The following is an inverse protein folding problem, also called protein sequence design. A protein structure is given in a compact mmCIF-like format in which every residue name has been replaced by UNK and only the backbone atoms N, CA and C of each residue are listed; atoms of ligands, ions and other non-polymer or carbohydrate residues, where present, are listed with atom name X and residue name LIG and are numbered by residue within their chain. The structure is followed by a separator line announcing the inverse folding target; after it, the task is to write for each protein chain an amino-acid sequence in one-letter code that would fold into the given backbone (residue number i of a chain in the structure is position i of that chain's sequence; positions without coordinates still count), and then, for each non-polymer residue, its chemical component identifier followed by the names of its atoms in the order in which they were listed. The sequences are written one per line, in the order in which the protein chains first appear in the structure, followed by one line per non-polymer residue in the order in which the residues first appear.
data_IF_956854169250
#
_entry.id   IF_956854169250
#
_cell.length_a   1.000
_cell.length_b   1.000
_cell.length_c   1.000
_cell.angle_alpha   90.00
_cell.angle_beta   90.00
_cell.angle_gamma   90.00
#
_symmetry.space_group_name_H-M   'P 1'
#
loop_
_entity.id
_entity.type
_entity.pdbx_description
1 polymer ?
#
# COMPACT_ATOMS: atom_id res chain seq x y z
N UNK A 1 -29.26 30.91 29.55
CA UNK A 1 -28.17 29.99 30.41
C UNK A 1 -27.66 29.07 29.07
N UNK A 2 -25.97 29.34 28.99
CA UNK A 2 -25.32 29.17 27.92
C UNK A 2 -25.50 27.32 28.60
N UNK A 3 -24.92 26.57 27.48
CA UNK A 3 -23.72 25.16 27.36
C UNK A 3 -23.75 25.19 26.20
N UNK A 4 -22.09 25.36 26.22
CA UNK A 4 -21.58 25.28 24.63
C UNK A 4 -20.59 24.05 25.15
N UNK A 5 -21.20 22.90 24.63
CA UNK A 5 -20.45 21.58 24.55
C UNK A 5 -19.36 21.53 23.67
N UNK A 6 -18.02 21.71 24.61
CA UNK A 6 -16.81 21.58 24.06
C UNK A 6 -16.50 20.29 23.87
N UNK A 7 -16.14 19.73 22.60
CA UNK A 7 -15.84 18.27 22.46
C UNK A 7 -14.52 18.40 22.30
N UNK A 8 -13.45 18.42 23.21
CA UNK A 8 -12.01 18.48 23.39
C UNK A 8 -11.54 16.58 22.74
N UNK A 9 -11.17 17.22 21.20
CA UNK A 9 -10.21 15.62 20.95
C UNK A 9 -9.49 15.45 21.42
N UNK A 10 -8.81 15.35 22.19
CA UNK A 10 -7.02 14.73 22.90
C UNK A 10 -6.90 13.30 21.77
N UNK A 11 -6.55 13.85 20.50
CA UNK A 11 -6.09 13.05 20.16
C UNK A 11 -4.42 13.14 19.81
N UNK A 12 -3.71 12.28 20.93
CA UNK A 12 -2.61 12.55 20.76
C UNK A 12 -1.57 12.46 19.36
N UNK A 13 -1.48 13.50 18.61
CA UNK A 13 -0.78 13.46 17.22
C UNK A 13 0.49 13.53 17.97
N UNK A 14 1.48 12.39 17.61
CA UNK A 14 2.76 12.49 17.43
C UNK A 14 2.64 12.90 16.57
N UNK A 15 3.12 14.57 16.24
CA UNK A 15 3.82 15.15 15.30
C UNK A 15 5.44 14.05 15.16
N UNK A 16 5.98 13.49 14.09
CA UNK A 16 7.09 13.00 14.15
C UNK A 16 7.86 14.41 13.64
N UNK A 17 8.54 15.18 14.46
CA UNK A 17 9.54 16.19 13.91
C UNK A 17 10.53 15.91 13.64
N UNK A 18 10.53 14.01 13.46
CA UNK A 18 12.02 14.17 12.34
C UNK A 18 11.46 14.54 11.04
N UNK A 19 11.89 15.16 10.29
CA UNK A 19 12.20 15.79 8.90
C UNK A 19 11.83 16.86 8.11
N UNK A 20 10.66 17.49 8.79
CA UNK A 20 10.45 18.38 8.60
C UNK A 20 11.49 19.86 8.44
N UNK A 21 12.38 19.91 6.99
CA UNK A 21 13.21 21.10 6.62
C UNK A 21 12.18 22.01 6.25
N UNK A 22 10.90 23.28 6.99
CA UNK A 22 10.84 24.11 6.59
C UNK A 22 10.88 24.96 5.75
N UNK A 23 12.20 24.75 5.08
CA UNK A 23 12.51 25.94 3.68
C UNK A 23 12.22 24.58 2.25
N UNK A 24 11.83 23.52 2.12
CA UNK A 24 11.42 22.44 0.99
C UNK A 24 10.23 22.49 1.52
N UNK A 25 9.50 23.33 0.06
CA UNK A 25 7.86 22.83 0.89
C UNK A 25 7.35 21.69 -0.37
N UNK A 26 6.36 20.68 0.65
CA UNK A 26 5.92 19.28 0.11
C UNK A 26 5.27 18.51 1.46
N UNK A 27 4.78 17.29 0.84
CA UNK A 27 4.01 16.12 1.75
C UNK A 27 5.17 15.83 2.99
N UNK A 28 5.27 15.87 3.91
CA UNK A 28 6.11 15.34 4.79
C UNK A 28 5.85 14.26 5.44
N UNK A 29 4.71 13.83 5.62
CA UNK A 29 4.06 12.08 5.93
C UNK A 29 2.55 12.20 6.00
N UNK A 30 1.86 11.24 5.81
CA UNK A 30 0.71 10.40 5.40
C UNK A 30 0.42 9.58 6.23
N UNK A 31 -0.56 9.15 7.23
CA UNK A 31 -1.32 8.13 7.90
C UNK A 31 -2.28 7.98 7.54
N UNK A 32 -2.92 7.01 8.38
CA UNK A 32 -4.44 6.55 8.83
C UNK A 32 -4.47 6.54 9.45
N UNK A 33 -5.66 6.91 10.45
CA UNK A 33 -5.96 7.25 11.13
C UNK A 33 -7.51 7.06 11.82
N UNK A 34 -7.89 5.78 11.96
CA UNK A 34 -9.39 5.30 11.54
C UNK A 34 -9.75 5.28 10.65
N UNK A 35 -10.38 6.33 10.50
CA UNK A 35 -11.38 6.40 9.20
C UNK A 35 -11.28 7.36 8.39
N UNK A 36 -10.07 8.09 8.40
CA UNK A 36 -9.40 9.16 7.95
C UNK A 36 -7.74 8.70 7.81
N UNK A 37 -7.23 9.82 7.00
CA UNK A 37 -6.17 9.87 7.04
C UNK A 37 -5.39 11.18 7.36
N UNK A 38 -4.73 11.11 7.62
CA UNK A 38 -3.95 12.34 8.43
C UNK A 38 -2.47 12.75 7.11
N UNK A 39 -2.87 14.12 7.03
CA UNK A 39 -1.59 14.44 5.71
C UNK A 39 -0.68 15.92 6.27
N UNK A 40 0.39 15.43 6.72
CA UNK A 40 1.15 16.49 6.76
C UNK A 40 2.08 17.36 6.08
N UNK A 41 2.57 18.62 5.78
CA UNK A 41 2.64 19.27 4.48
C UNK A 41 3.78 20.31 5.37
N UNK A 42 4.79 20.78 4.73
CA UNK A 42 5.48 22.06 4.78
C UNK A 42 4.74 22.88 3.46
N UNK A 43 3.97 23.87 3.91
CA UNK A 43 3.26 24.90 2.60
C UNK A 43 4.91 25.71 2.18
N UNK A 44 4.84 26.15 0.47
CA UNK A 44 5.36 27.41 0.56
C UNK A 44 4.97 28.31 1.37
N UNK A 45 6.16 29.97 1.64
CA UNK A 45 5.34 31.12 2.52
C UNK A 45 4.12 32.05 1.45
N UNK A 46 3.54 31.81 0.26
CA UNK A 46 2.45 32.10 -0.04
C UNK A 46 1.40 31.01 0.31
N UNK A 47 1.55 30.07 0.69
CA UNK A 47 0.11 28.99 0.96
C UNK A 47 -0.40 29.02 -0.32
N UNK A 48 0.34 29.11 -1.47
CA UNK A 48 -0.82 28.86 -2.49
C UNK A 48 -0.23 27.86 -3.26
N UNK A 49 -0.59 26.67 -2.58
CA UNK A 49 -0.32 25.49 -2.58
C UNK A 49 -1.54 23.92 -2.64
N UNK A 50 -1.88 23.76 -3.98
CA UNK A 50 -2.92 22.44 -3.60
C UNK A 50 -2.22 21.18 -3.42
N UNK A 51 -3.25 20.22 -2.85
CA UNK A 51 -2.69 18.99 -3.06
C UNK A 51 -3.29 17.93 -4.07
N UNK A 52 -2.39 17.33 -4.81
CA UNK A 52 -2.82 16.14 -5.84
C UNK A 52 -2.80 14.81 -5.05
N UNK A 53 -4.14 14.17 -5.31
CA UNK A 53 -4.42 12.71 -4.84
C UNK A 53 -4.33 12.35 -6.06
N UNK A 54 -3.75 10.95 -6.19
CA UNK A 54 -3.17 10.16 -7.24
C UNK A 54 -3.24 8.63 -6.98
N UNK A 55 -4.07 8.14 -7.89
CA UNK A 55 -3.72 6.29 -7.92
C UNK A 55 -2.50 5.94 -8.13
N UNK A 56 -2.24 4.72 -7.60
CA UNK A 56 -0.73 3.87 -8.31
C UNK A 56 -0.96 4.05 -9.85
N UNK A 57 -1.87 3.85 -10.86
CA UNK A 57 -1.95 4.25 -12.21
C UNK A 57 -2.27 5.32 -12.79
N UNK A 58 -2.64 6.52 -11.72
CA UNK A 58 -2.74 7.47 -12.49
C UNK A 58 -1.75 8.30 -12.91
N UNK A 59 -1.62 9.62 -13.92
CA UNK A 59 -0.61 10.60 -13.79
C UNK A 59 -1.03 11.72 -13.32
N UNK A 60 0.03 12.60 -13.10
CA UNK A 60 -0.24 14.02 -12.73
C UNK A 60 -1.41 14.50 -13.22
N UNK A 61 -2.21 14.60 -14.63
CA UNK A 61 -3.01 15.20 -14.70
C UNK A 61 -4.31 14.44 -14.26
N UNK A 62 -4.64 13.03 -14.06
CA UNK A 62 -5.68 12.27 -14.39
C UNK A 62 -6.19 12.65 -12.34
N UNK A 63 -4.80 12.96 -11.09
CA UNK A 63 -5.23 12.98 -10.13
C UNK A 63 -5.95 14.04 -9.57
N UNK A 64 -6.68 14.37 -8.39
CA UNK A 64 -8.05 14.88 -8.02
C UNK A 64 -7.20 15.86 -7.35
N UNK A 65 -6.91 17.36 -7.75
CA UNK A 65 -6.70 18.24 -6.83
C UNK A 65 -7.92 19.25 -6.16
N UNK A 66 -7.25 19.56 -5.11
CA UNK A 66 -8.20 20.03 -3.94
C UNK A 66 -7.50 21.12 -3.34
N UNK A 67 -8.07 22.20 -2.67
CA UNK A 67 -7.23 23.20 -1.63
C UNK A 67 -7.58 22.52 -0.10
N UNK A 68 -6.86 21.82 0.44
CA UNK A 68 -7.40 21.44 1.98
C UNK A 68 -7.30 22.19 2.79
N UNK A 69 -8.57 22.02 3.76
CA UNK A 69 -8.20 22.83 4.69
C UNK A 69 -7.36 22.49 5.62
N UNK A 70 -6.14 23.55 5.43
CA UNK A 70 -4.70 23.33 6.31
C UNK A 70 -5.02 23.68 7.69
N UNK A 71 -5.09 23.27 8.57
CA UNK A 71 -4.42 23.60 10.24
C UNK A 71 -3.46 23.90 10.54
N UNK A 72 -2.67 24.32 10.40
CA UNK A 72 -0.98 25.04 11.08
C UNK A 72 -0.63 25.24 12.43
N UNK A 73 0.46 24.66 12.80
CA UNK A 73 0.79 23.98 14.10
C UNK A 73 2.49 23.98 13.88
N UNK A 74 3.09 25.09 14.78
CA UNK A 74 4.33 24.52 14.67
C UNK A 74 5.17 24.75 13.44
N UNK A 75 4.72 25.59 12.47
CA UNK A 75 5.06 25.56 10.94
C UNK A 75 4.58 24.21 9.96
N UNK A 76 4.20 22.90 10.15
CA UNK A 76 3.58 22.23 10.05
C UNK A 76 2.32 22.14 9.22
N UNK A 77 1.72 22.09 8.01
CA UNK A 77 0.49 22.59 7.99
C UNK A 77 -0.60 20.76 8.16
N UNK A 78 -1.13 20.88 8.35
CA UNK A 78 -1.85 19.88 8.38
C UNK A 78 -3.24 19.76 7.79
N UNK A 79 -3.73 18.66 7.73
CA UNK A 79 -5.75 18.19 6.81
C UNK A 79 -5.83 16.95 7.19
N UNK A 80 -7.01 16.61 6.85
CA UNK A 80 -7.78 15.07 6.81
C UNK A 80 -8.28 15.32 5.88
N UNK A 81 -8.34 13.99 5.31
CA UNK A 81 -9.01 13.31 4.06
C UNK A 81 -9.40 12.03 4.27
N UNK A 82 -10.97 11.62 3.80
CA UNK A 82 -11.79 10.81 4.39
C UNK A 82 -10.73 9.38 3.28
N UNK A 83 -10.89 8.80 4.52
CA UNK A 83 -10.09 7.14 3.70
C UNK A 83 -11.36 6.26 2.84
N UNK A 84 -12.12 6.18 2.60
CA UNK A 84 -12.95 5.71 2.13
C UNK A 84 -14.45 7.25 1.39
N UNK A 85 -13.79 7.19 0.28
CA UNK A 85 -14.69 8.08 -0.60
C UNK A 85 -15.26 7.87 -1.82
N UNK A 86 -16.18 8.39 -1.97
CA UNK A 86 -17.30 7.36 -3.19
C UNK A 86 -16.90 5.91 -3.55
N UNK A 87 -16.28 5.32 -2.86
CA UNK A 87 -17.04 3.81 -3.16
C UNK A 87 -15.19 3.73 -3.07
N UNK A 88 -14.64 4.98 -3.19
CA UNK A 88 -12.80 4.47 -3.20
C UNK A 88 -11.85 4.48 -1.95
N UNK A 89 -10.88 3.28 -1.80
CA UNK A 89 -10.17 3.55 -0.38
C UNK A 89 -8.99 4.09 -0.55
N UNK A 90 -9.18 5.22 -0.39
CA UNK A 90 -7.99 6.51 -0.60
C UNK A 90 -6.41 5.97 0.43
N UNK A 91 -6.39 4.53 1.10
CA UNK A 91 -5.58 4.26 1.84
C UNK A 91 -4.36 3.57 0.59
N UNK A 92 -4.11 3.57 -0.49
CA UNK A 92 -3.84 3.56 -1.87
C UNK A 92 -3.66 4.41 -2.71
N UNK A 93 -3.65 5.74 -2.36
CA UNK A 93 -3.43 6.93 -3.01
C UNK A 93 -2.16 7.29 -2.32
N UNK A 94 -1.29 8.30 -3.58
CA UNK A 94 -0.63 9.19 -3.48
C UNK A 94 -0.62 10.39 -3.36
N UNK A 95 -0.31 11.06 -2.11
CA UNK A 95 -0.32 12.49 -1.93
C UNK A 95 1.01 13.08 -2.52
N UNK A 96 0.70 13.96 -3.44
CA UNK A 96 1.93 15.70 -3.80
C UNK A 96 1.35 16.80 -3.38
N UNK A 97 2.48 17.76 -2.91
CA UNK A 97 1.80 19.08 -3.01
C UNK A 97 2.27 19.31 -4.62
N UNK A 98 1.46 20.67 -5.17
CA UNK A 98 1.61 20.86 -5.97
C UNK A 98 1.78 22.65 -5.93
N UNK A 99 1.71 23.70 -6.70
CA UNK A 99 1.68 25.05 -7.05
C UNK A 99 0.19 25.37 -7.19
N UNK A 100 -0.01 26.47 -6.83
CA UNK A 100 -1.54 27.08 -7.18
C UNK A 100 -1.59 27.09 -7.99
N UNK A 101 -1.13 27.37 -9.64
CA UNK A 101 -1.36 26.69 -11.26
C UNK A 101 -1.58 25.07 -10.83
N UNK A 102 -1.32 24.65 -10.08
CA UNK A 102 -1.25 22.92 -10.30
C UNK A 102 -0.07 22.57 -11.31
N UNK A 103 0.81 23.12 -11.74
CA UNK A 103 1.52 22.51 -13.00
C UNK A 103 3.25 22.04 -12.29
N UNK A 104 3.19 22.31 -11.24
CA UNK A 104 4.86 22.12 -10.28
C UNK A 104 4.63 21.42 -9.17
N UNK A 105 5.48 20.26 -9.25
CA UNK A 105 5.16 19.58 -8.25
C UNK A 105 6.26 20.36 -7.04
N UNK A 106 5.51 20.36 -5.84
CA UNK A 106 6.33 20.83 -4.68
C UNK A 106 6.66 19.77 -3.85
N UNK A 107 8.01 18.90 -3.38
CA UNK A 107 8.80 17.91 -2.65
C UNK A 107 8.35 16.87 -3.73
N UNK A 108 8.49 15.63 -2.51
CA UNK A 108 7.98 14.63 -3.51
C UNK A 108 6.96 14.12 -3.00
N UNK A 109 6.70 13.15 -3.72
CA UNK A 109 5.16 12.41 -3.80
C UNK A 109 5.40 11.33 -2.23
N UNK A 110 4.08 11.33 -1.58
CA UNK A 110 4.22 10.64 -0.12
C UNK A 110 2.80 9.36 -0.34
N UNK A 111 3.18 7.94 0.04
CA UNK A 111 2.03 6.85 0.46
C UNK A 111 2.19 6.85 1.87
N UNK A 112 1.11 6.56 2.17
CA UNK A 112 0.56 5.95 3.74
C UNK A 112 2.12 5.44 4.00
N UNK A 113 2.03 5.92 5.12
CA UNK A 113 3.68 5.40 6.00
C UNK A 113 3.36 4.37 7.04
N UNK A 114 1.92 3.57 7.10
CA UNK A 114 1.65 3.02 8.58
C UNK A 114 0.61 2.58 7.56
N UNK A 115 0.64 1.65 6.60
CA UNK A 115 -0.17 0.91 5.81
C UNK A 115 -0.52 -0.39 6.78
N UNK A 116 0.23 -0.98 7.41
CA UNK A 116 0.33 -2.65 8.18
C UNK A 116 -0.71 -2.23 9.28
N UNK A 117 -1.10 -0.92 9.56
CA UNK A 117 -2.72 -0.41 10.20
C UNK A 117 -4.02 -1.10 10.10
N UNK A 118 -3.77 -1.80 8.76
CA UNK A 118 -5.03 -1.95 7.76
C UNK A 118 -4.98 -3.97 8.40
N UNK A 119 -4.11 -4.24 8.44
CA UNK A 119 -4.07 -5.69 7.98
C UNK A 119 -4.57 -6.40 9.20
N UNK A 120 -5.49 -7.51 8.65
CA UNK A 120 -6.15 -8.51 9.71
C UNK A 120 -5.69 -9.22 10.69
N UNK A 121 -4.59 -9.29 10.13
CA UNK A 121 -3.36 -10.17 10.68
C UNK A 121 -1.88 -9.57 10.85
N UNK A 122 -1.24 -9.25 11.46
CA UNK A 122 0.11 -8.68 12.56
C UNK A 122 1.27 -9.68 13.44
N UNK A 123 0.87 -10.86 12.56
CA UNK A 123 2.24 -11.49 13.44
C UNK A 123 3.62 -11.30 12.99
N UNK A 124 4.14 -11.42 13.59
CA UNK A 124 6.10 -11.60 13.48
C UNK A 124 5.80 -12.53 11.94
N UNK A 125 7.06 -12.16 11.20
CA UNK A 125 7.70 -13.07 10.22
C UNK A 125 8.32 -14.12 10.69
N UNK A 126 7.97 -15.42 10.48
CA UNK A 126 8.34 -16.69 10.95
C UNK A 126 9.72 -16.89 10.89
N UNK A 127 10.31 -17.01 11.92
CA UNK A 127 12.01 -17.28 11.99
C UNK A 127 12.18 -18.84 11.17
N UNK A 128 12.75 -19.17 10.33
CA UNK A 128 13.40 -20.45 9.59
C UNK A 128 14.35 -21.26 10.47
N UNK A 129 14.26 -22.99 10.73
CA UNK A 129 14.82 -23.40 11.97
C UNK A 129 16.02 -23.50 11.24
N UNK A 130 16.74 -23.14 10.60
CA UNK A 130 18.15 -22.88 9.55
C UNK A 130 18.31 -22.05 8.29
N UNK A 131 19.25 -21.89 7.99
CA UNK A 131 19.83 -20.96 6.96
C UNK A 131 19.45 -21.60 5.64
N UNK A 132 19.56 -23.41 5.40
CA UNK A 132 19.17 -23.82 4.01
C UNK A 132 18.11 -23.34 3.51
N UNK A 133 17.79 -23.00 2.36
CA UNK A 133 16.91 -22.24 1.38
C UNK A 133 16.51 -22.74 0.13
N UNK A 134 15.65 -22.72 -0.33
CA UNK A 134 15.30 -23.11 -1.82
C UNK A 134 14.57 -22.40 -2.33
N UNK A 135 14.55 -22.17 -3.95
CA UNK A 135 13.64 -21.33 -4.73
C UNK A 135 13.08 -21.82 -5.95
N UNK A 136 12.13 -21.91 -6.99
CA UNK A 136 11.66 -22.41 -7.96
C UNK A 136 11.75 -24.03 -7.68
N UNK A 137 11.25 -24.49 -6.99
CA UNK A 137 11.09 -26.02 -6.55
C UNK A 137 10.24 -26.72 -7.48
N UNK A 138 11.16 -27.79 -7.94
CA UNK A 138 10.24 -28.56 -8.95
C UNK A 138 9.10 -29.64 -8.33
N UNK A 139 10.33 -30.23 -7.38
CA UNK A 139 9.46 -31.14 -6.73
C UNK A 139 9.65 -30.98 -5.12
N UNK A 140 8.70 -30.82 -4.38
CA UNK A 140 8.96 -30.50 -3.00
C UNK A 140 9.45 -31.95 -1.90
N UNK A 141 8.87 -32.92 -1.99
CA UNK A 141 9.53 -34.17 -1.71
C UNK A 141 10.89 -33.98 -1.31
N UNK A 142 11.65 -33.97 -2.80
CA UNK A 142 12.98 -33.64 -2.83
C UNK A 142 13.93 -32.64 -2.26
N UNK A 143 13.20 -31.38 -1.99
CA UNK A 143 13.24 -30.45 -1.12
C UNK A 143 13.11 -30.60 0.10
N UNK A 144 12.77 -31.43 0.79
CA UNK A 144 12.61 -31.76 2.29
C UNK A 144 13.47 -33.05 2.71
N UNK A 145 13.42 -33.60 1.42
CA UNK A 145 14.89 -34.36 1.22
C UNK A 145 16.31 -34.24 2.19
N UNK A 146 16.63 -33.05 0.74
CA UNK A 146 17.33 -31.76 0.98
C UNK A 146 17.93 -31.15 2.57
N UNK A 147 16.60 -30.97 3.23
CA UNK A 147 16.29 -30.74 4.46
C UNK A 147 16.79 -29.11 4.41
N UNK A 148 15.65 -28.42 3.32
CA UNK A 148 15.59 -27.03 3.66
C UNK A 148 14.59 -26.87 4.30
N UNK A 149 14.55 -25.48 5.24
CA UNK A 149 14.21 -24.79 5.97
C UNK A 149 13.46 -23.36 5.92
N UNK A 150 14.17 -23.12 4.62
CA UNK A 150 13.30 -21.73 4.00
C UNK A 150 12.83 -22.21 2.48
N UNK A 151 11.65 -22.13 1.83
CA UNK A 151 11.58 -21.65 0.39
C UNK A 151 10.82 -20.73 0.12
N UNK A 152 11.32 -20.16 -1.05
CA UNK A 152 10.21 -19.21 -1.63
C UNK A 152 9.72 -19.69 -3.71
N UNK A 153 8.02 -19.09 -3.13
CA UNK A 153 7.55 -19.46 -4.57
C UNK A 153 7.37 -18.33 -4.92
N UNK A 154 7.08 -18.12 -6.24
CA UNK A 154 7.26 -17.31 -7.65
C UNK A 154 5.82 -16.98 -8.41
N UNK A 155 5.17 -16.24 -7.82
CA UNK A 155 3.51 -15.45 -8.22
C UNK A 155 3.35 -15.08 -8.98
N UNK A 156 3.19 -15.21 -10.30
CA UNK A 156 3.03 -14.30 -11.47
C UNK A 156 1.52 -13.22 -11.19
N UNK A 157 1.63 -12.17 -11.77
CA UNK A 157 0.19 -11.66 -11.74
C UNK A 157 -1.00 -11.98 -12.52
N UNK A 158 -0.41 -12.00 -13.76
CA UNK A 158 -1.10 -12.93 -14.77
C UNK A 158 -1.73 -13.99 -14.84
N UNK A 159 -1.04 -14.59 -14.08
CA UNK A 159 -1.25 -16.45 -13.47
C UNK A 159 -2.53 -16.30 -12.73
N UNK A 160 -2.19 -15.40 -11.66
CA UNK A 160 -2.86 -15.09 -10.13
C UNK A 160 -4.31 -14.56 -10.36
N UNK A 161 -4.21 -13.27 -11.21
CA UNK A 161 -5.75 -12.50 -11.87
C UNK A 161 -6.10 -13.09 -12.88
N UNK A 162 -7.14 -13.24 -12.93
CA UNK A 162 -8.47 -13.45 -14.12
C UNK A 162 -8.74 -12.08 -14.52
N UNK A 163 -8.00 -11.76 -15.58
CA UNK A 163 -9.02 -10.35 -16.12
C UNK A 163 -10.02 -10.48 -16.61
N UNK A 164 -9.87 -11.51 -16.99
CA UNK A 164 -11.53 -11.90 -17.94
C UNK A 164 -12.66 -12.19 -17.18
N UNK A 165 -12.37 -12.41 -16.10
CA UNK A 165 -13.48 -12.80 -14.74
C UNK A 165 -14.09 -14.40 -15.24
N UNK A 166 -13.82 -14.63 -15.87
CA UNK A 166 -14.00 -16.05 -16.02
C UNK A 166 -14.58 -17.06 -14.61
N UNK A 167 -13.55 -16.75 -13.38
CA UNK A 167 -13.59 -17.44 -12.49
C UNK A 167 -13.91 -17.16 -11.36
N UNK A 168 -14.68 -16.96 -10.69
CA UNK A 168 -15.88 -16.22 -9.55
C UNK A 168 -15.64 -16.67 -8.14
N UNK A 169 -15.16 -17.56 -7.79
CA UNK A 169 -14.82 -18.30 -6.81
C UNK A 169 -14.56 -17.64 -5.95
N UNK A 170 -13.09 -16.85 -6.52
CA UNK A 170 -12.06 -15.85 -5.67
C UNK A 170 -12.06 -14.76 -6.15
N UNK A 171 -13.08 -13.63 -5.34
CA UNK A 171 -12.95 -12.28 -6.07
C UNK A 171 -13.15 -11.28 -5.03
N UNK A 172 -12.25 -10.33 -5.05
CA UNK A 172 -12.69 -8.83 -4.21
C UNK A 172 -13.06 -7.75 -5.43
N UNK A 173 -14.24 -6.93 -4.39
CA UNK A 173 -14.03 -5.94 -4.47
C UNK A 173 -13.51 -4.75 -4.70
N UNK A 174 -12.69 -3.68 -5.39
CA UNK A 174 -11.76 -2.75 -5.26
C UNK A 174 -11.86 -1.59 -6.16
N UNK A 175 -12.12 -0.42 -5.56
CA UNK A 175 -12.83 0.94 -6.19
C UNK A 175 -13.94 0.70 -6.95
N UNK A 176 -14.76 -0.47 -6.71
CA UNK A 176 -15.90 -0.32 -8.00
C UNK A 176 -15.95 -1.20 -8.79
N UNK A 177 -14.51 -1.74 -8.94
CA UNK A 177 -14.34 -3.11 -9.80
C UNK A 177 -14.52 -4.40 -8.66
N UNK A 178 -14.84 -5.29 -9.86
CA UNK A 178 -14.28 -6.79 -9.01
C UNK A 178 -12.98 -7.40 -9.71
N UNK A 179 -12.16 -7.83 -9.08
CA UNK A 179 -10.71 -8.68 -9.66
C UNK A 179 -11.30 -9.65 -9.30
N UNK A 180 -11.24 -10.33 -9.80
CA UNK A 180 -11.28 -12.06 -9.89
C UNK A 180 -10.08 -12.39 -9.69
N UNK A 181 -9.54 -13.89 -9.58
CA UNK A 181 -8.64 -14.82 -9.30
C UNK A 181 -8.81 -16.17 -9.96
N UNK A 182 -7.63 -16.56 -10.62
CA UNK A 182 -7.78 -17.94 -11.35
C UNK A 182 -7.91 -19.22 -9.95
N UNK A 183 -8.95 -19.70 -9.88
CA UNK A 183 -9.19 -20.50 -8.50
C UNK A 183 -8.22 -21.99 -8.68
N UNK A 184 -8.04 -22.54 -10.09
CA UNK A 184 -7.34 -23.88 -9.99
C UNK A 184 -5.46 -23.13 -9.67
N UNK A 185 -5.17 -22.45 -9.72
CA UNK A 185 -3.88 -22.06 -9.53
C UNK A 185 -3.77 -21.12 -8.26
N UNK A 186 -4.66 -20.56 -7.66
CA UNK A 186 -4.72 -20.06 -6.06
C UNK A 186 -4.67 -21.41 -5.15
N UNK A 187 -5.71 -22.63 -5.63
CA UNK A 187 -5.75 -23.89 -4.83
C UNK A 187 -4.71 -24.68 -5.11
N UNK A 188 -3.61 -24.56 -6.08
CA UNK A 188 -2.57 -25.64 -6.34
C UNK A 188 -1.43 -24.39 -5.41
N UNK A 189 -1.11 -22.88 -5.44
CA UNK A 189 -0.21 -22.38 -4.32
C UNK A 189 -0.61 -22.72 -3.11
N UNK A 190 -1.77 -22.71 -2.50
CA UNK A 190 -2.33 -23.27 -1.61
C UNK A 190 -1.99 -24.39 -0.93
N UNK A 191 -1.90 -25.85 -1.44
CA UNK A 191 -1.24 -26.90 -2.04
C UNK A 191 -0.18 -27.02 -2.14
N UNK A 192 0.69 -26.24 -2.33
CA UNK A 192 1.96 -26.37 -2.23
C UNK A 192 2.71 -25.35 -0.79
N UNK A 193 2.21 -24.42 -0.33
CA UNK A 193 2.46 -23.53 0.73
C UNK A 193 1.73 -24.53 1.98
N UNK A 194 0.80 -25.17 2.01
CA UNK A 194 0.65 -26.07 2.60
C UNK A 194 1.23 -27.41 3.26
N UNK A 195 1.67 -28.11 1.79
CA UNK A 195 2.51 -28.84 1.88
C UNK A 195 4.33 -28.79 2.39
N UNK A 196 4.84 -27.50 2.24
CA UNK A 196 5.87 -27.18 2.52
C UNK A 196 5.54 -26.88 4.71
N UNK A 197 4.67 -25.77 4.80
CA UNK A 197 4.43 -25.53 6.32
C UNK A 197 4.16 -26.54 7.44
N UNK A 198 3.32 -27.76 6.51
CA UNK A 198 3.38 -28.85 7.09
C UNK A 198 4.58 -29.73 7.54
N UNK A 199 5.77 -29.63 7.05
CA UNK A 199 6.67 -30.02 6.60
C UNK A 199 8.03 -28.84 7.76
N UNK A 200 7.29 -27.53 8.41
CA UNK A 200 8.11 -26.96 8.90
C UNK A 200 9.02 -26.04 8.40
N UNK A 201 8.81 -25.63 7.40
CA UNK A 201 9.43 -24.89 6.47
C UNK A 201 8.61 -23.79 5.93
N UNK A 202 9.58 -22.50 6.46
CA UNK A 202 8.52 -21.19 6.71
C UNK A 202 8.73 -20.72 5.08
N UNK A 203 7.42 -20.05 4.13
CA UNK A 203 7.56 -20.12 2.90
C UNK A 203 7.49 -18.70 2.80
N UNK A 204 7.72 -18.32 1.75
CA UNK A 204 7.80 -16.89 1.27
C UNK A 204 7.21 -16.92 -0.14
N UNK A 205 6.38 -15.76 -0.56
CA UNK A 205 5.44 -15.54 -1.73
C UNK A 205 6.69 -14.39 -2.28
N UNK A 206 7.02 -15.01 -3.55
CA UNK A 206 7.76 -13.31 -4.80
C UNK A 206 6.38 -13.24 -5.52
N UNK A 207 6.20 -12.22 -5.53
CA UNK A 207 5.20 -11.46 -6.29
C UNK A 207 6.00 -10.76 -7.46
N UNK A 208 5.60 -10.93 -8.53
CA UNK A 208 5.88 -9.69 -9.69
C UNK A 208 5.17 -10.06 -10.86
N UNK A 209 5.08 -8.84 -11.26
CA UNK A 209 4.11 -8.38 -12.33
C UNK A 209 5.02 -8.44 -13.86
N UNK A 210 4.94 -9.74 -14.68
CA UNK A 210 5.41 -10.04 -15.95
C UNK A 210 5.10 -9.06 -16.77
N UNK A 211 6.06 -8.42 -17.04
CA UNK A 211 5.73 -7.06 -18.74
C UNK A 211 5.48 -8.30 -20.21
N UNK A 212 4.40 -8.15 -20.30
CA UNK A 212 3.85 -9.07 -21.61
C UNK A 212 4.68 -8.62 -22.95
N UNK A 213 6.12 -8.77 -23.02
CA UNK A 213 6.36 -7.93 -24.03
C UNK A 213 8.42 -8.21 -24.45
N UNK A 214 8.09 -9.53 -24.59
CA UNK A 214 9.55 -10.38 -25.45
C UNK A 214 9.37 -11.76 -25.30
N UNK A 215 8.61 -12.29 -26.59
CA UNK A 215 8.49 -13.62 -26.10
C UNK A 215 9.53 -14.32 -27.60
N UNK A 216 10.64 -14.04 -26.77
CA UNK A 216 12.08 -14.55 -28.06
C UNK A 216 13.20 -15.65 -27.00
N UNK A 217 12.78 -15.95 -25.79
CA UNK A 217 13.75 -16.79 -25.34
C UNK A 217 12.76 -17.17 -23.73
N UNK A 218 12.88 -19.07 -24.02
CA UNK A 218 12.50 -19.61 -22.63
C UNK A 218 13.20 -19.40 -21.46
N UNK A 219 12.75 -19.29 -20.62
CA UNK A 219 13.39 -18.61 -19.29
C UNK A 219 14.76 -19.04 -18.87
#
# INVERSE_FOLDING_TARGET
MTSFKYIVFVGLATVSIYGADTRNPGVVLVQIQGQNLLVEASLPDQHNAQLLQLQPHECTVEGKRFLPNWHLDNGIATTIIKRFDNGRDNVFSRFQLVDGTGEKTLGQAHWISNIESTAQRSFEFPKAAGIKGLQCIVDIDDALHLGVKQAALNVTLDQLVDWRGKSGRFSRQIDGKTVCFHAGYVTHLDSQLKHLTDAGVVNSLIIYNRIPGVRDGSP
#
